data_IF_762231380101
#
_entry.id   IF_762231380101
#
_cell.length_a   1.000
_cell.length_b   1.000
_cell.length_c   1.000
_cell.angle_alpha   90.00
_cell.angle_beta   90.00
_cell.angle_gamma   90.00
#
_symmetry.space_group_name_H-M   'P 1'
#
loop_
_entity.id
_entity.type
_entity.pdbx_description
1 polymer ?
#
# COMPACT_ATOMS: atom_id res chain seq x y z
N UNK A 1 -25.43 47.72 -42.87
CA UNK A 1 -25.59 45.58 -42.61
C UNK A 1 -24.71 45.46 -42.19
N UNK A 2 -24.69 44.78 -41.11
CA UNK A 2 -23.94 43.91 -39.87
C UNK A 2 -24.19 42.96 -40.39
N UNK A 3 -23.10 41.93 -40.58
CA UNK A 3 -22.81 40.50 -40.71
C UNK A 3 -22.65 39.75 -39.61
N UNK A 4 -22.94 39.23 -38.63
CA UNK A 4 -22.48 38.61 -37.35
C UNK A 4 -21.49 37.32 -37.97
N UNK A 5 -20.94 37.64 -37.48
CA UNK A 5 -19.12 36.96 -37.27
C UNK A 5 -19.39 35.94 -36.07
N UNK A 6 -20.60 35.17 -36.32
CA UNK A 6 -20.26 33.74 -35.65
C UNK A 6 -19.98 32.70 -36.35
N UNK A 7 -19.06 31.66 -36.27
CA UNK A 7 -19.28 30.40 -36.17
C UNK A 7 -17.84 29.63 -36.47
N UNK A 8 -16.65 30.25 -35.72
CA UNK A 8 -15.56 29.54 -36.13
C UNK A 8 -14.78 28.87 -34.91
N UNK A 9 -15.36 29.82 -33.52
CA UNK A 9 -14.79 28.99 -32.14
C UNK A 9 -15.50 27.80 -32.25
N UNK A 10 -17.00 28.11 -32.18
CA UNK A 10 -18.48 26.64 -31.58
C UNK A 10 -17.78 25.56 -32.07
N UNK A 11 -17.14 25.17 -33.54
CA UNK A 11 -16.99 24.23 -34.21
C UNK A 11 -15.67 23.57 -33.92
N UNK A 12 -14.80 24.49 -33.19
CA UNK A 12 -13.61 23.98 -33.13
C UNK A 12 -13.89 23.11 -31.56
N UNK A 13 -14.81 23.75 -30.68
CA UNK A 13 -15.20 23.76 -29.58
C UNK A 13 -15.54 22.20 -29.19
N UNK A 14 -16.75 21.96 -30.30
CA UNK A 14 -17.32 21.19 -30.77
C UNK A 14 -16.72 19.63 -30.70
N UNK A 15 -16.12 19.86 -32.38
CA UNK A 15 -14.44 18.98 -32.46
C UNK A 15 -13.67 18.63 -31.72
N UNK A 16 -13.23 19.18 -30.90
CA UNK A 16 -12.97 18.96 -29.24
C UNK A 16 -13.08 18.34 -28.20
N UNK A 17 -14.22 18.59 -27.67
CA UNK A 17 -15.62 18.14 -27.15
C UNK A 17 -15.43 16.26 -26.97
N UNK A 18 -15.64 15.50 -28.47
CA UNK A 18 -15.93 14.27 -27.92
C UNK A 18 -14.19 13.55 -27.69
N UNK A 19 -13.04 14.25 -27.50
CA UNK A 19 -12.02 13.55 -26.91
C UNK A 19 -11.76 13.99 -25.67
N UNK A 20 -12.54 14.95 -25.20
CA UNK A 20 -12.26 15.25 -24.03
C UNK A 20 -12.94 14.77 -23.29
N UNK A 21 -14.08 14.43 -24.15
CA UNK A 21 -16.07 13.50 -23.12
C UNK A 21 -15.12 11.92 -22.94
N UNK A 22 -14.35 11.33 -24.13
CA UNK A 22 -14.23 9.92 -23.92
C UNK A 22 -13.34 9.91 -22.02
N UNK A 23 -14.67 9.10 -21.64
CA UNK A 23 -13.85 8.27 -20.01
C UNK A 23 -12.08 7.76 -20.26
N UNK A 24 -11.27 8.32 -19.60
CA UNK A 24 -9.89 7.77 -19.75
C UNK A 24 -10.17 6.18 -19.14
N UNK A 25 -9.92 5.54 -19.57
CA UNK A 25 -9.43 3.56 -19.61
C UNK A 25 -9.07 3.95 -17.96
N UNK A 26 -10.08 3.80 -16.70
CA UNK A 26 -9.07 3.41 -15.90
C UNK A 26 -7.69 2.72 -15.57
N UNK A 27 -6.81 2.96 -14.93
CA UNK A 27 -5.55 2.02 -14.77
C UNK A 27 -6.22 1.08 -13.49
N UNK A 28 -6.85 1.15 -13.02
CA UNK A 28 -7.12 -0.38 -12.30
C UNK A 28 -8.56 -0.71 -12.15
N UNK A 29 -9.04 -1.82 -11.54
CA UNK A 29 -10.15 -2.67 -11.92
C UNK A 29 -11.05 -1.63 -10.71
N UNK A 30 -12.39 -1.13 -11.42
CA UNK A 30 -13.60 -0.49 -10.74
C UNK A 30 -13.31 -1.04 -9.13
N UNK A 31 -13.37 -2.22 -8.83
CA UNK A 31 -13.76 -2.89 -8.06
C UNK A 31 -12.85 -2.54 -6.87
N UNK A 32 -11.60 -2.12 -7.28
CA UNK A 32 -10.09 -2.12 -6.33
C UNK A 32 -10.54 -0.85 -5.86
N UNK A 33 -10.37 -0.18 -6.66
CA UNK A 33 -10.71 1.02 -6.56
C UNK A 33 -11.61 1.42 -5.48
N UNK A 34 -13.21 1.66 -5.71
CA UNK A 34 -14.24 1.03 -4.33
C UNK A 34 -13.51 0.64 -3.22
N UNK A 35 -12.61 -0.44 -3.26
CA UNK A 35 -12.00 -1.33 -2.18
C UNK A 35 -11.07 -0.46 -1.14
N UNK A 36 -10.19 0.43 -2.13
CA UNK A 36 -9.13 1.28 -1.94
C UNK A 36 -9.76 2.64 -1.20
N UNK A 37 -11.27 3.18 -1.57
CA UNK A 37 -11.79 4.57 -0.94
C UNK A 37 -12.26 3.71 0.48
N UNK A 38 -13.32 2.92 0.36
CA UNK A 38 -13.35 2.08 1.84
C UNK A 38 -12.25 2.39 2.62
N UNK A 39 -11.15 1.83 1.60
CA UNK A 39 -9.98 1.45 3.04
C UNK A 39 -9.53 2.62 3.98
N UNK A 40 -9.41 3.53 2.63
CA UNK A 40 -9.11 4.79 3.24
C UNK A 40 -10.02 5.53 4.12
N UNK A 41 -10.88 5.55 3.80
CA UNK A 41 -11.99 6.01 4.74
C UNK A 41 -11.70 5.38 6.00
N UNK A 42 -11.50 4.49 6.14
CA UNK A 42 -11.57 3.49 7.28
C UNK A 42 -10.05 4.12 8.20
N UNK A 43 -9.26 3.72 7.47
CA UNK A 43 -7.75 4.39 7.80
C UNK A 43 -7.92 5.90 8.67
N UNK A 44 -8.35 7.14 7.91
CA UNK A 44 -9.03 8.20 8.40
C UNK A 44 -9.65 8.36 9.56
N UNK A 45 -10.70 7.47 9.42
CA UNK A 45 -11.48 7.51 10.87
C UNK A 45 -10.75 7.06 11.81
N UNK A 46 -9.77 5.49 11.80
CA UNK A 46 -9.26 5.46 12.82
C UNK A 46 -7.86 5.95 13.08
N UNK A 47 -7.49 6.61 12.41
CA UNK A 47 -6.36 7.55 12.88
C UNK A 47 -6.89 8.87 13.50
N UNK A 48 -8.08 8.98 13.27
CA UNK A 48 -8.99 10.89 13.66
C UNK A 48 -8.86 10.33 15.30
N UNK A 49 -9.42 8.73 15.47
CA UNK A 49 -9.96 8.05 16.74
C UNK A 49 -8.82 7.46 17.69
N UNK A 50 -7.67 7.59 17.04
CA UNK A 50 -6.13 6.77 17.82
C UNK A 50 -6.32 7.54 19.06
N UNK A 51 -6.83 8.23 19.82
CA UNK A 51 -6.72 8.37 21.38
C UNK A 51 -7.59 8.13 21.91
N UNK A 52 -8.63 7.18 21.80
CA UNK A 52 -9.60 7.29 22.43
C UNK A 52 -9.20 5.56 23.14
N UNK A 53 -9.73 5.38 24.18
CA UNK A 53 -9.09 4.13 24.69
C UNK A 53 -9.68 3.07 24.23
N UNK A 54 -9.25 1.84 24.18
CA UNK A 54 -9.43 0.90 23.42
C UNK A 54 -9.42 0.48 21.96
N UNK A 55 -9.10 1.26 21.09
CA UNK A 55 -8.71 1.66 19.76
C UNK A 55 -7.68 1.28 19.32
N UNK A 56 -7.66 -0.49 19.38
CA UNK A 56 -6.39 -1.16 18.32
C UNK A 56 -6.71 -1.33 16.50
N UNK A 57 -7.60 -0.56 16.25
CA UNK A 57 -8.16 -1.11 14.93
C UNK A 57 -6.74 0.01 13.77
N UNK A 58 -6.13 0.81 14.21
CA UNK A 58 -4.89 1.27 13.23
C UNK A 58 -4.18 0.87 12.31
N UNK A 59 -3.68 -0.34 12.80
CA UNK A 59 -2.76 -1.37 12.71
C UNK A 59 -3.66 -2.51 11.32
N UNK A 60 -4.56 -2.67 11.89
CA UNK A 60 -5.33 -3.74 11.20
C UNK A 60 -6.12 -3.00 9.73
N UNK A 61 -6.35 -1.58 10.39
CA UNK A 61 -6.85 -0.46 8.75
C UNK A 61 -5.66 -0.14 8.17
N UNK A 62 -4.55 -0.45 8.64
CA UNK A 62 -3.24 -0.05 7.70
C UNK A 62 -2.79 -1.15 7.16
N UNK A 63 -2.97 -2.20 7.30
CA UNK A 63 -2.32 -3.82 6.61
C UNK A 63 -3.59 -4.16 5.88
N UNK A 64 -4.83 -3.60 5.98
CA UNK A 64 -5.97 -4.02 4.83
C UNK A 64 -5.80 -2.68 4.04
N UNK A 65 -5.46 -1.71 4.05
CA UNK A 65 -4.77 -0.52 3.05
C UNK A 65 -3.22 -1.17 2.14
N UNK A 66 -2.35 -1.90 3.07
CA UNK A 66 -1.44 -2.37 2.34
C UNK A 66 -1.45 -3.65 1.52
N UNK A 67 -2.67 -4.69 1.81
CA UNK A 67 -3.04 -5.51 0.84
C UNK A 67 -3.81 -5.23 -0.48
N UNK A 68 -4.07 -3.87 -0.05
CA UNK A 68 -4.74 -3.44 -1.75
C UNK A 68 -3.59 -3.06 -2.25
N UNK A 69 -2.77 -2.30 -1.81
CA UNK A 69 -1.54 -1.81 -2.58
C UNK A 69 -0.62 -3.00 -3.72
N UNK A 70 -0.46 -3.98 -2.64
CA UNK A 70 -0.19 -4.91 -3.27
C UNK A 70 -0.98 -5.54 -4.59
N UNK A 71 -2.44 -5.65 -4.41
CA UNK A 71 -3.35 -6.34 -5.45
C UNK A 71 -2.78 -4.95 -6.93
N UNK A 72 -2.82 -4.06 -6.17
CA UNK A 72 -2.25 -2.58 -7.69
C UNK A 72 -1.69 -3.03 -8.52
N UNK A 73 -0.55 -4.09 -7.94
CA UNK A 73 0.92 -3.92 -8.93
C UNK A 73 1.52 -2.92 -9.19
N UNK A 74 1.22 -1.60 -8.77
CA UNK A 74 1.83 -0.55 -8.69
C UNK A 74 3.26 0.08 -7.79
N UNK A 75 4.29 -0.17 -8.42
CA UNK A 75 5.33 -0.09 -7.79
C UNK A 75 5.20 1.19 -6.70
N UNK A 76 4.85 2.55 -6.78
CA UNK A 76 4.37 4.02 -6.31
C UNK A 76 3.59 3.37 -5.11
N UNK A 77 2.67 2.89 -5.64
CA UNK A 77 1.53 2.45 -4.16
C UNK A 77 1.89 1.26 -3.17
N UNK A 78 2.52 0.32 -3.79
CA UNK A 78 3.41 -0.22 -2.74
C UNK A 78 4.75 0.04 -2.00
N UNK A 79 5.54 0.92 -2.49
CA UNK A 79 6.27 1.43 -1.67
C UNK A 79 5.50 2.66 -0.52
N UNK A 80 4.48 3.40 -1.09
CA UNK A 80 3.74 4.01 -0.23
C UNK A 80 3.53 3.26 1.31
N UNK A 81 2.48 1.66 1.01
CA UNK A 81 1.63 1.40 1.40
C UNK A 81 2.66 0.79 2.61
N UNK A 82 3.87 -0.04 2.53
CA UNK A 82 5.43 -0.08 3.15
C UNK A 82 5.87 1.27 4.21
N UNK A 83 5.83 1.98 3.51
CA UNK A 83 6.04 3.89 4.01
C UNK A 83 5.08 3.30 5.50
N UNK A 84 3.82 3.48 4.97
CA UNK A 84 3.17 3.40 6.04
C UNK A 84 3.05 2.70 7.19
N UNK A 85 3.38 1.25 6.84
CA UNK A 85 3.24 -0.08 7.70
C UNK A 85 4.31 0.10 8.69
N UNK A 86 5.24 0.66 8.33
CA UNK A 86 6.16 0.46 8.84
C UNK A 86 6.33 1.91 9.87
N UNK A 87 6.02 3.30 9.40
CA UNK A 87 5.58 4.06 10.41
C UNK A 87 4.71 3.84 11.55
N UNK A 88 3.43 3.45 11.29
CA UNK A 88 2.83 3.17 12.32
C UNK A 88 3.41 1.59 12.82
N UNK A 89 3.82 1.35 12.57
CA UNK A 89 4.96 0.52 13.69
C UNK A 89 5.45 0.65 14.48
N UNK A 90 6.44 1.51 14.25
CA UNK A 90 7.60 2.33 14.82
C UNK A 90 6.64 3.44 15.91
N UNK A 91 5.56 4.00 15.78
CA UNK A 91 4.65 4.56 16.66
C UNK A 91 4.17 3.56 17.99
N UNK A 92 3.91 2.45 17.38
CA UNK A 92 3.41 1.33 18.54
C UNK A 92 4.49 0.87 19.21
N UNK A 93 6.13 1.12 19.09
CA UNK A 93 6.97 0.02 19.72
C UNK A 93 7.74 1.54 19.99
N UNK A 94 7.75 2.41 19.49
CA UNK A 94 8.91 4.14 20.16
C UNK A 94 8.11 5.07 20.64
N UNK A 95 6.36 4.55 20.79
CA UNK A 95 5.79 6.13 21.27
C UNK A 95 5.43 6.97 20.68
N UNK A 96 5.53 7.94 21.01
CA UNK A 96 5.03 9.55 20.47
C UNK A 96 6.37 9.85 19.59
N UNK A 97 6.46 9.86 18.33
CA UNK A 97 7.97 10.75 17.62
C UNK A 97 6.88 12.00 16.92
N UNK A 98 7.12 13.03 17.27
CA UNK A 98 6.42 14.30 16.69
C UNK A 98 6.12 14.39 15.34
N UNK A 99 7.73 14.40 14.81
CA UNK A 99 7.46 14.29 13.11
C UNK A 99 7.16 13.14 12.30
N UNK A 100 6.98 11.90 13.19
CA UNK A 100 6.64 10.93 12.23
C UNK A 100 5.41 10.96 12.10
N UNK A 101 4.46 11.25 13.88
CA UNK A 101 3.09 11.44 13.43
C UNK A 101 2.36 12.43 12.60
N UNK A 102 3.63 13.90 12.45
CA UNK A 102 2.98 14.80 12.05
C UNK A 102 3.17 14.61 9.96
N UNK A 103 4.07 13.38 9.98
CA UNK A 103 3.94 12.84 8.55
C UNK A 103 3.17 12.03 7.88
N UNK A 104 2.52 11.65 9.10
CA UNK A 104 1.77 9.93 8.89
C UNK A 104 0.39 10.61 8.50
N UNK A 105 -0.12 11.50 9.36
CA UNK A 105 -1.16 12.58 9.31
C UNK A 105 -1.35 13.10 8.05
N UNK A 106 -0.37 13.62 7.63
CA UNK A 106 0.03 14.53 6.20
C UNK A 106 -0.37 13.55 5.09
N UNK A 107 0.48 12.37 5.17
CA UNK A 107 0.28 11.22 4.55
C UNK A 107 -1.46 10.81 4.69
N UNK A 108 -1.94 10.21 5.23
CA UNK A 108 -3.54 9.80 5.18
C UNK A 108 -4.58 10.93 4.78
N UNK A 109 -3.93 12.07 5.40
CA UNK A 109 -4.99 13.28 4.85
C UNK A 109 -4.67 13.17 3.51
N UNK A 110 -3.83 12.99 2.79
CA UNK A 110 -3.89 13.48 1.09
C UNK A 110 -4.56 11.91 0.62
N UNK A 111 -4.87 11.12 1.46
CA UNK A 111 -5.91 9.90 0.84
C UNK A 111 -7.13 10.72 0.85
N UNK A 112 -8.23 11.36 1.72
CA UNK A 112 -9.26 11.51 1.15
C UNK A 112 -9.30 12.38 -0.38
N UNK A 113 -9.44 11.67 -0.98
CA UNK A 113 -9.62 11.91 -2.51
C UNK A 113 -10.89 10.77 -3.00
N UNK A 114 -12.13 11.80 -3.73
CA UNK A 114 -13.04 11.06 -4.17
C UNK A 114 -12.53 10.26 -5.32
N UNK A 115 -11.30 10.27 -6.19
CA UNK A 115 -11.20 9.87 -7.57
C UNK A 115 -10.08 8.40 -6.77
N UNK A 116 -9.88 8.72 -5.60
CA UNK A 116 -9.11 7.11 -5.19
C UNK A 116 -7.91 7.35 -5.94
N UNK A 117 -7.52 5.77 -6.40
CA UNK A 117 -6.34 5.63 -7.26
C UNK A 117 -6.42 6.09 -8.71
N UNK A 118 -7.44 6.24 -9.22
CA UNK A 118 -7.47 7.12 -10.29
C UNK A 118 -7.44 8.62 -10.56
N UNK A 119 -6.94 8.76 -9.28
CA UNK A 119 -6.52 10.51 -9.30
C UNK A 119 -5.07 10.80 -10.14
N UNK A 120 -5.39 11.77 -11.19
CA UNK A 120 -4.48 12.55 -11.69
C UNK A 120 -2.71 12.53 -10.95
N UNK A 121 -2.63 12.95 -9.74
CA UNK A 121 -1.27 13.27 -8.85
C UNK A 121 -1.16 11.46 -8.08
N UNK A 122 -1.67 10.78 -8.35
CA UNK A 122 -1.83 9.75 -7.17
C UNK A 122 -0.83 9.29 -7.23
N UNK A 123 0.08 8.67 -8.16
CA UNK A 123 1.89 8.39 -8.34
C UNK A 123 2.92 9.13 -7.40
N UNK A 124 2.56 10.53 -7.73
CA UNK A 124 3.62 11.39 -7.59
C UNK A 124 2.92 11.77 -6.20
N UNK A 125 1.52 11.75 -5.67
CA UNK A 125 1.47 11.97 -3.86
C UNK A 125 2.18 10.51 -3.17
N UNK A 126 2.25 9.26 -3.57
CA UNK A 126 2.35 7.77 -2.99
C UNK A 126 4.03 8.58 -3.22
N UNK A 127 4.52 8.47 -3.78
CA UNK A 127 6.42 9.09 -3.93
C UNK A 127 6.77 9.83 -2.70
N UNK A 128 6.16 11.04 -3.24
CA UNK A 128 6.33 12.13 -2.12
C UNK A 128 6.08 11.76 -0.52
N UNK A 129 5.20 11.03 -0.04
CA UNK A 129 5.05 10.54 0.92
C UNK A 129 5.62 9.01 1.85
N UNK A 130 6.13 8.19 0.64
CA UNK A 130 6.82 7.40 1.09
C UNK A 130 7.94 8.05 1.35
N UNK A 131 8.60 8.98 0.22
CA UNK A 131 10.17 9.37 0.54
C UNK A 131 9.97 10.13 2.09
N UNK A 132 9.12 11.12 2.53
CA UNK A 132 9.54 11.70 3.53
C UNK A 132 9.00 10.69 4.79
N UNK A 133 8.15 9.69 4.51
CA UNK A 133 8.21 8.39 5.76
C UNK A 133 9.28 7.98 5.63
N UNK A 134 10.42 7.05 4.59
CA UNK A 134 11.39 6.18 4.38
C UNK A 134 12.55 7.49 5.10
N UNK A 135 12.43 8.32 5.02
CA UNK A 135 13.97 9.40 5.53
C UNK A 135 13.65 9.66 7.15
N UNK A 136 12.20 9.64 7.33
CA UNK A 136 12.06 9.44 8.92
C UNK A 136 12.53 8.56 9.81
N UNK A 137 12.46 7.48 8.70
CA UNK A 137 12.52 5.93 9.70
C UNK A 137 13.76 5.44 9.53
N UNK A 138 14.81 6.00 8.41
CA UNK A 138 15.89 5.48 8.69
C UNK A 138 17.08 6.64 9.00
N UNK A 139 16.06 7.72 9.45
CA UNK A 139 16.93 8.37 11.03
C UNK A 139 17.69 7.73 11.99
N UNK A 140 16.67 6.43 12.39
CA UNK A 140 17.35 5.14 13.19
C UNK A 140 17.55 4.05 12.95
N UNK A 141 17.44 3.88 11.24
CA UNK A 141 17.98 2.39 10.36
C UNK A 141 19.25 1.74 10.42
N UNK A 142 19.95 3.36 10.83
CA UNK A 142 21.80 3.25 10.90
C UNK A 142 22.38 2.18 11.80
N UNK A 143 21.92 1.17 12.32
CA UNK A 143 22.29 0.03 12.83
C UNK A 143 22.40 -1.17 12.32
N UNK A 144 21.35 -1.03 11.57
CA UNK A 144 20.91 -2.76 10.22
C UNK A 144 22.06 -2.39 8.90
N UNK A 145 23.08 -3.51 9.50
CA UNK A 145 23.83 -3.76 7.94
C UNK A 145 23.41 -3.91 6.75
N UNK A 146 23.78 -2.99 5.66
CA UNK A 146 23.41 -3.31 4.31
C UNK A 146 23.58 -4.92 4.11
N UNK A 147 24.55 -5.66 4.39
CA UNK A 147 24.66 -7.43 4.44
C UNK A 147 23.90 -7.88 4.83
N UNK A 148 22.93 -7.40 5.99
CA UNK A 148 21.82 -8.30 6.41
C UNK A 148 20.59 -8.18 5.76
N UNK A 149 20.93 -7.18 5.53
CA UNK A 149 19.07 -6.76 4.23
C UNK A 149 19.52 -7.27 3.04
N UNK A 150 20.82 -7.67 2.58
CA UNK A 150 21.07 -8.47 1.58
C UNK A 150 20.71 -9.63 1.88
N UNK A 151 21.11 -10.54 2.82
CA UNK A 151 21.09 -12.10 3.28
C UNK A 151 19.43 -12.11 3.79
N UNK A 152 18.51 -11.29 4.17
CA UNK A 152 17.30 -11.55 3.76
C UNK A 152 16.60 -12.18 2.96
N UNK A 153 16.93 -10.72 1.85
CA UNK A 153 16.53 -11.12 0.79
C UNK A 153 16.81 -11.75 -0.06
N UNK A 154 18.15 -12.42 -0.18
CA UNK A 154 18.54 -13.84 -1.01
C UNK A 154 17.63 -14.89 -0.26
N UNK A 155 17.59 -14.69 1.14
CA UNK A 155 16.60 -15.98 1.80
C UNK A 155 15.45 -16.07 1.69
N UNK A 156 15.18 -14.57 1.20
CA UNK A 156 13.30 -14.45 0.91
C UNK A 156 13.21 -15.26 -0.09
N UNK A 157 13.55 -14.80 -1.42
CA UNK A 157 13.92 -15.08 -2.56
C UNK A 157 13.56 -16.43 -2.52
N UNK A 158 14.48 -17.64 -1.96
CA UNK A 158 14.76 -18.62 -2.14
C UNK A 158 13.32 -19.47 -1.28
N UNK A 159 12.69 -18.97 0.03
CA UNK A 159 11.17 -19.27 0.48
C UNK A 159 10.43 -19.33 -0.28
N UNK A 160 10.22 -17.86 -0.94
CA UNK A 160 9.36 -18.15 -1.95
C UNK A 160 9.12 -18.83 -3.51
N UNK A 161 10.27 -19.02 -3.47
CA UNK A 161 10.24 -20.27 -5.07
C UNK A 161 10.13 -21.38 -3.77
N UNK A 162 10.32 -21.99 -2.48
CA UNK A 162 9.93 -23.05 -2.26
C UNK A 162 8.42 -23.31 -2.22
N UNK A 163 8.18 -21.91 -1.55
CA UNK A 163 6.42 -21.69 -1.35
C UNK A 163 5.93 -22.16 -2.98
N UNK A 164 6.47 -21.42 -4.32
CA UNK A 164 5.92 -22.11 -5.65
C UNK A 164 5.55 -23.19 -5.40
N UNK A 165 7.32 -23.47 -5.44
CA UNK A 165 7.01 -25.12 -6.05
C UNK A 165 5.89 -26.42 -5.10
N UNK A 166 6.14 -25.80 -4.05
CA UNK A 166 4.58 -26.32 -3.21
C UNK A 166 3.17 -26.39 -3.73
N UNK A 167 3.02 -25.07 -4.21
CA UNK A 167 1.79 -25.05 -4.58
C UNK A 167 1.99 -25.49 -5.78
N UNK A 168 2.57 -25.38 -6.87
CA UNK A 168 2.94 -26.88 -8.32
C UNK A 168 2.73 -27.99 -7.76
N UNK A 169 3.51 -28.70 -6.85
CA UNK A 169 3.21 -29.98 -6.37
C UNK A 169 1.66 -30.96 -6.37
N UNK A 170 1.63 -32.07 -6.84
CA UNK A 170 0.42 -32.45 -7.28
C UNK A 170 0.19 -33.91 -5.98
N UNK A 171 -0.99 -33.52 -5.20
CA UNK A 171 -1.30 -32.69 -4.84
C UNK A 171 -0.48 -31.25 -4.12
N UNK A 172 -1.00 -30.44 -4.11
CA UNK A 172 -0.19 -29.26 -3.10
C UNK A 172 0.31 -29.46 -1.68
N UNK A 173 1.34 -29.20 -1.84
CA UNK A 173 2.10 -29.29 -0.10
C UNK A 173 1.41 -28.36 0.73
N UNK A 174 0.55 -28.21 1.31
CA UNK A 174 0.51 -27.36 2.14
C UNK A 174 1.15 -27.14 3.62
N UNK A 175 1.93 -28.63 3.86
CA UNK A 175 2.44 -28.03 5.21
C UNK A 175 3.98 -27.72 4.43
N UNK A 176 4.50 -27.90 3.81
CA UNK A 176 5.59 -27.02 2.94
C UNK A 176 5.29 -26.02 2.86
N UNK A 177 3.98 -25.20 2.29
CA UNK A 177 4.03 -23.54 2.28
C UNK A 177 3.45 -23.19 3.83
N UNK A 178 3.29 -23.53 4.35
CA UNK A 178 2.94 -23.42 6.04
C UNK A 178 4.03 -23.06 6.41
N UNK A 179 4.93 -23.71 6.40
CA UNK A 179 6.67 -24.02 7.25
C UNK A 179 6.92 -22.49 6.61
N UNK A 180 7.23 -22.53 4.99
CA UNK A 180 8.10 -21.18 4.81
C UNK A 180 7.39 -20.48 5.08
N UNK A 181 5.89 -20.04 5.08
CA UNK A 181 5.61 -18.93 5.21
C UNK A 181 5.71 -18.35 6.72
N UNK A 182 5.77 -18.97 7.88
CA UNK A 182 6.22 -19.10 9.00
C UNK A 182 7.53 -18.38 9.07
N UNK A 183 8.43 -19.01 8.61
CA UNK A 183 9.55 -18.98 9.05
C UNK A 183 9.82 -17.86 8.04
N UNK A 184 9.27 -17.30 7.05
CA UNK A 184 9.57 -15.72 6.51
C UNK A 184 8.64 -14.75 7.16
N UNK A 185 7.83 -15.16 7.93
CA UNK A 185 7.14 -14.21 8.64
C UNK A 185 8.36 -13.93 10.45
N UNK A 186 8.58 -14.93 10.90
CA UNK A 186 9.02 -14.82 11.68
C UNK A 186 11.43 -14.36 11.40
N UNK A 187 11.59 -14.15 10.45
CA UNK A 187 12.67 -13.12 10.01
C UNK A 187 12.54 -12.15 8.95
N UNK A 188 11.05 -11.86 8.96
CA UNK A 188 10.82 -10.30 8.42
C UNK A 188 10.52 -9.57 9.66
N UNK A 189 9.79 -10.26 10.91
CA UNK A 189 9.51 -9.95 12.23
C UNK A 189 11.03 -9.18 12.94
N UNK A 190 11.85 -9.82 12.65
CA UNK A 190 12.86 -9.87 13.90
C UNK A 190 13.87 -8.85 12.81
N UNK A 191 13.66 -8.63 11.47
CA UNK A 191 13.99 -7.28 10.71
C UNK A 191 12.81 -6.04 10.84
N UNK A 192 12.25 -6.27 11.22
CA UNK A 192 10.92 -5.13 11.07
C UNK A 192 10.22 -5.12 10.12
N UNK A 193 10.24 -6.11 9.25
CA UNK A 193 10.09 -5.93 7.49
C UNK A 193 8.36 -6.05 7.61
N UNK A 194 7.51 -5.27 8.31
CA UNK A 194 6.42 -5.72 8.49
C UNK A 194 5.38 -5.78 7.66
N UNK A 195 5.86 -5.24 6.56
CA UNK A 195 4.90 -6.10 5.21
C UNK A 195 5.06 -7.29 4.68
N UNK A 196 6.12 -7.78 4.98
CA UNK A 196 6.53 -8.83 4.24
C UNK A 196 5.56 -9.91 5.44
N UNK A 197 6.37 -9.76 6.70
CA UNK A 197 5.32 -10.42 7.92
C UNK A 197 4.20 -10.62 7.27
N UNK A 198 3.38 -9.73 7.34
CA UNK A 198 1.96 -9.42 7.35
C UNK A 198 1.32 -10.29 6.54
N UNK A 199 1.91 -10.69 4.89
CA UNK A 199 1.44 -11.26 4.35
C UNK A 199 2.27 -12.59 4.21
N UNK A 200 2.85 -12.94 4.84
CA UNK A 200 3.43 -14.43 4.61
C UNK A 200 2.52 -14.85 6.41
N UNK A 201 2.30 -14.31 7.39
CA UNK A 201 1.30 -14.58 8.67
C UNK A 201 -0.10 -14.86 7.49
N UNK A 202 -0.40 -14.46 6.60
CA UNK A 202 -1.92 -14.27 5.88
C UNK A 202 -1.64 -15.52 4.98
N UNK A 203 -0.15 -15.66 4.37
CA UNK A 203 -0.08 -17.10 3.66
C UNK A 203 -0.83 -18.26 4.38
N UNK A 204 0.00 -18.00 5.84
CA UNK A 204 0.43 -18.84 6.96
C UNK A 204 -1.22 -19.24 7.45
N UNK A 205 -2.08 -18.53 7.34
CA UNK A 205 -3.67 -18.66 7.46
C UNK A 205 -4.24 -18.92 6.50
N UNK A 206 -4.14 -18.72 5.38
CA UNK A 206 -4.92 -19.20 4.42
C UNK A 206 -4.50 -20.76 4.14
N UNK A 207 -3.57 -21.32 4.79
CA UNK A 207 -3.14 -22.95 4.30
C UNK A 207 -3.85 -23.66 5.54
N UNK A 208 -3.75 -22.65 6.58
CA UNK A 208 -4.57 -23.37 8.05
C UNK A 208 -6.16 -23.78 7.85
N UNK A 209 -6.89 -23.32 7.20
CA UNK A 209 -8.01 -23.17 6.42
C UNK A 209 -8.12 -24.42 5.52
N UNK A 210 -8.76 -25.38 6.53
CA UNK A 210 -9.35 -26.82 5.48
C UNK A 210 -10.71 -26.60 5.49
N UNK A 211 -11.11 -26.74 4.10
CA UNK A 211 -12.77 -27.02 4.01
C UNK A 211 -13.36 -27.87 5.17
#
# INVERSE_FOLDING_TARGET
>A
HSFPTRRSSDLATAAILPWLARPATPRFAPELNQRWLAATARLHQTWSNRHLDGDDDLRPALFALYAICLETTDTDCLRFGEALASAADRLEISGEHPKLVAALSAAIEALDEEKGLEHETFGERCRHFAQRLETLLAQRAQERSPLIDRLFIDEALERVEAMHDALAALPPDAYALKTEADELAQHAEQLELWGVMHQARRLYKLTGNKP
#
